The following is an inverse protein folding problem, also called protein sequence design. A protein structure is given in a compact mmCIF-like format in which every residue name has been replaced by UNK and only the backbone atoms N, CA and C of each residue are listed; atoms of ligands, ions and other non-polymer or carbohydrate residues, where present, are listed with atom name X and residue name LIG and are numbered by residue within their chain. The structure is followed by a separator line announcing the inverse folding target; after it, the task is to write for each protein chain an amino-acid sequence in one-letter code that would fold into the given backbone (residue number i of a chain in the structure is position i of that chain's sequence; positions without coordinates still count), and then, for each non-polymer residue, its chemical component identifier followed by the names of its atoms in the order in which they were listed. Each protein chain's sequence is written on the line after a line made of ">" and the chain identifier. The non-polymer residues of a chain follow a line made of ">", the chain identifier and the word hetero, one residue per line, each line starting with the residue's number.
data_IF_945475722334
#
_entry.id   IF_945475722334
#
_cell.length_a   1.000
_cell.length_b   1.000
_cell.length_c   1.000
_cell.angle_alpha   90.00
_cell.angle_beta   90.00
_cell.angle_gamma   90.00
#
_symmetry.space_group_name_H-M   'P 1'
#
loop_
_entity.id
_entity.type
_entity.pdbx_description
1 polymer ?
#
# COMPACT_ATOMS: atom_id res chain seq x y z
N UNK A 1 10.98 -11.86 23.56
CA UNK A 1 11.53 -11.09 22.50
C UNK A 1 9.69 -10.95 21.73
N UNK A 2 9.68 -9.68 21.28
CA UNK A 2 8.72 -9.66 19.75
C UNK A 2 9.66 -9.19 18.61
N UNK A 3 9.46 -9.67 17.96
CA UNK A 3 10.12 -9.59 16.34
C UNK A 3 8.62 -8.75 15.26
N UNK A 4 9.33 -7.95 14.45
CA UNK A 4 8.87 -7.06 13.35
C UNK A 4 9.47 -7.35 12.37
N UNK A 5 9.09 -7.68 11.04
CA UNK A 5 9.61 -7.81 9.67
C UNK A 5 8.49 -6.96 8.88
N UNK A 6 9.75 -5.84 8.18
CA UNK A 6 8.70 -5.78 6.91
C UNK A 6 9.50 -6.74 5.67
N UNK A 7 8.35 -6.90 4.54
CA UNK A 7 8.17 -7.84 3.44
C UNK A 7 7.67 -7.30 2.78
N UNK A 8 8.08 -7.89 1.56
CA UNK A 8 7.50 -7.13 0.06
C UNK A 8 6.52 -9.03 -0.07
N UNK A 9 6.49 -9.68 0.43
CA UNK A 9 5.69 -10.77 0.67
C UNK A 9 6.24 -11.90 -1.11
N UNK A 10 7.20 -11.75 -1.05
CA UNK A 10 8.38 -13.02 -2.35
C UNK A 10 8.41 -14.05 -1.78
N UNK A 11 8.37 -13.78 -1.02
CA UNK A 11 9.01 -15.43 0.29
C UNK A 11 8.23 -15.82 1.10
N UNK A 12 7.84 -17.19 1.45
CA UNK A 12 7.58 -17.69 2.29
C UNK A 12 8.31 -18.90 3.05
N UNK A 13 8.64 -18.30 4.60
CA UNK A 13 9.48 -19.05 5.02
C UNK A 13 9.59 -20.12 6.33
N UNK A 14 9.21 -21.40 5.69
CA UNK A 14 9.04 -22.42 5.97
C UNK A 14 9.79 -22.97 7.20
N UNK A 15 11.36 -22.79 6.64
CA UNK A 15 12.21 -23.22 8.31
C UNK A 15 11.72 -22.40 9.18
N UNK A 16 11.62 -20.86 9.02
CA UNK A 16 11.87 -20.19 10.42
C UNK A 16 10.55 -19.90 10.60
N UNK A 17 9.52 -20.32 9.98
CA UNK A 17 7.91 -20.52 10.35
C UNK A 17 8.18 -21.92 11.73
N UNK A 18 9.05 -23.02 11.32
CA UNK A 18 8.90 -24.51 11.99
C UNK A 18 9.65 -24.21 12.89
N UNK A 19 11.26 -23.84 12.85
CA UNK A 19 12.11 -23.87 13.97
C UNK A 19 12.39 -22.67 14.71
N UNK A 20 12.04 -21.42 14.56
CA UNK A 20 12.63 -19.87 15.15
C UNK A 20 11.53 -19.29 15.61
N UNK A 21 10.64 -18.66 14.54
CA UNK A 21 9.76 -18.24 15.37
C UNK A 21 8.43 -18.56 16.54
N UNK A 22 8.07 -19.84 16.43
CA UNK A 22 7.49 -19.96 17.96
C UNK A 22 8.18 -19.63 19.46
N UNK A 23 9.54 -19.38 19.30
CA UNK A 23 10.44 -19.55 20.30
C UNK A 23 10.27 -17.67 20.39
N UNK A 24 9.57 -16.62 20.00
CA UNK A 24 9.30 -15.79 19.98
C UNK A 24 7.85 -15.22 20.61
N UNK A 25 7.83 -14.04 21.40
CA UNK A 25 6.86 -13.97 21.96
C UNK A 25 5.20 -13.17 21.00
N UNK A 26 5.99 -12.60 19.71
CA UNK A 26 4.95 -12.23 18.63
C UNK A 26 6.40 -11.64 17.72
N UNK A 27 6.27 -12.37 16.57
CA UNK A 27 6.32 -12.17 15.34
C UNK A 27 5.31 -11.72 14.22
N UNK A 28 5.48 -10.43 14.46
CA UNK A 28 4.81 -9.89 13.44
C UNK A 28 5.09 -9.27 12.15
N UNK A 29 4.17 -9.73 11.16
CA UNK A 29 4.72 -9.38 9.64
C UNK A 29 4.18 -8.03 9.01
N UNK A 30 4.67 -6.90 8.63
CA UNK A 30 4.18 -6.32 8.07
C UNK A 30 4.25 -6.35 5.90
N UNK A 31 3.32 -6.48 5.66
CA UNK A 31 3.30 -6.71 4.11
C UNK A 31 3.00 -5.78 3.59
N UNK A 32 4.14 -5.20 2.82
CA UNK A 32 3.95 -3.84 1.88
C UNK A 32 3.66 -4.24 0.65
N UNK A 33 2.43 -3.68 0.61
CA UNK A 33 1.34 -4.15 -0.82
C UNK A 33 0.54 -2.58 -1.33
N UNK A 34 1.39 -2.17 -2.14
CA UNK A 34 0.55 -1.02 -2.35
C UNK A 34 -0.66 -0.63 -4.10
N UNK A 35 -0.18 -2.21 -4.14
CA UNK A 35 -1.63 -2.15 -5.60
C UNK A 35 -1.48 -3.40 -5.40
N UNK A 36 -2.47 -4.11 -6.36
CA UNK A 36 -3.01 -5.63 -6.55
C UNK A 36 -3.02 -5.94 -8.09
N UNK A 37 -2.62 -7.38 -8.51
CA UNK A 37 -2.68 -7.59 -9.78
C UNK A 37 -1.46 -7.30 -10.54
N UNK A 38 -2.03 -6.24 -12.07
CA UNK A 38 -0.86 -5.62 -12.94
C UNK A 38 -0.11 -4.54 -12.75
N UNK A 39 -0.92 -4.18 -11.38
CA UNK A 39 -0.29 -2.53 -11.14
C UNK A 39 0.63 -3.10 -10.03
N UNK A 40 0.53 -4.37 -8.95
CA UNK A 40 1.77 -3.99 -8.25
C UNK A 40 2.70 -4.88 -8.74
N UNK A 41 2.52 -5.41 -10.05
CA UNK A 41 3.81 -5.75 -10.53
C UNK A 41 4.73 -4.84 -11.42
N UNK A 42 3.77 -3.74 -11.75
CA UNK A 42 4.20 -2.41 -12.63
C UNK A 42 5.06 -1.77 -11.56
N UNK A 43 4.58 -1.64 -10.29
CA UNK A 43 5.56 -1.00 -9.10
C UNK A 43 6.33 -1.53 -8.53
N UNK A 44 6.43 -2.81 -8.61
CA UNK A 44 7.11 -3.81 -8.10
C UNK A 44 8.31 -4.40 -8.99
N UNK A 45 8.85 -4.13 -9.66
CA UNK A 45 9.28 -4.78 -10.75
C UNK A 45 10.04 -5.93 -10.44
N UNK A 46 9.75 -7.12 -11.00
CA UNK A 46 10.19 -8.73 -10.94
C UNK A 46 9.53 -9.62 -9.66
N UNK A 47 8.62 -8.38 -9.32
CA UNK A 47 7.44 -9.96 -8.45
C UNK A 47 6.27 -10.45 -9.73
N UNK A 48 5.87 -10.92 -9.02
CA UNK A 48 4.48 -11.66 -9.21
C UNK A 48 3.68 -11.49 -8.06
N UNK A 49 2.27 -11.07 -8.71
CA UNK A 49 1.04 -10.68 -7.69
C UNK A 49 0.63 -12.20 -7.34
N UNK A 50 0.38 -13.22 -8.00
CA UNK A 50 -0.12 -14.34 -8.06
C UNK A 50 0.60 -14.86 -6.90
N UNK A 51 2.09 -15.44 -6.89
CA UNK A 51 3.07 -15.65 -6.07
C UNK A 51 2.99 -14.70 -4.66
N UNK A 52 3.05 -12.94 -4.41
CA UNK A 52 2.84 -12.96 -3.32
C UNK A 52 1.67 -13.29 -2.81
N UNK A 53 0.17 -12.94 -3.47
CA UNK A 53 -0.80 -13.13 -2.63
C UNK A 53 -0.91 -14.66 -2.00
N UNK A 54 -0.19 -15.60 -2.81
CA UNK A 54 -0.59 -16.78 -2.57
C UNK A 54 0.49 -17.37 -1.03
N UNK A 55 1.60 -16.06 -0.96
CA UNK A 55 2.52 -16.33 0.27
C UNK A 55 1.85 -15.73 1.38
N UNK A 56 1.44 -14.71 0.79
CA UNK A 56 0.36 -13.90 2.16
C UNK A 56 -1.00 -15.36 2.57
N UNK A 57 -1.59 -15.59 1.74
CA UNK A 57 -2.31 -16.28 1.94
C UNK A 57 -1.95 -17.71 3.10
N UNK A 58 -0.73 -18.56 2.56
CA UNK A 58 -0.08 -19.11 3.29
C UNK A 58 0.26 -18.65 5.00
N UNK A 59 1.00 -17.52 5.21
CA UNK A 59 1.22 -16.51 6.13
C UNK A 59 -0.22 -17.11 7.37
N UNK A 60 -1.18 -16.21 6.45
CA UNK A 60 -2.57 -16.31 7.21
C UNK A 60 -3.21 -17.60 7.53
N UNK A 61 -2.65 -18.60 7.01
CA UNK A 61 -2.69 -19.83 7.97
C UNK A 61 -2.39 -20.07 9.37
N UNK A 62 -1.36 -19.16 9.63
CA UNK A 62 -0.83 -18.93 11.20
C UNK A 62 -1.42 -17.99 11.83
N UNK A 63 -2.42 -17.48 11.64
CA UNK A 63 -3.43 -16.47 12.25
C UNK A 63 -4.19 -17.02 14.28
N UNK A 64 -4.17 -18.26 13.43
CA UNK A 64 -4.46 -19.02 14.93
C UNK A 64 -3.55 -19.40 16.11
N UNK A 65 -2.37 -19.03 15.64
CA UNK A 65 -0.78 -19.21 16.08
C UNK A 65 -0.54 -17.60 17.46
N UNK A 66 -0.40 -17.91 18.80
CA UNK A 66 -0.49 -16.82 19.26
C UNK A 66 0.32 -15.80 19.71
N UNK A 67 1.73 -16.27 18.73
CA UNK A 67 3.12 -15.96 18.79
C UNK A 67 3.05 -15.42 16.95
N UNK A 68 1.79 -15.09 16.11
CA UNK A 68 2.16 -14.75 14.75
C UNK A 68 1.36 -13.57 14.83
N UNK A 69 1.92 -12.24 14.22
CA UNK A 69 0.55 -11.58 13.97
C UNK A 69 0.77 -10.78 12.39
N UNK A 70 -0.15 -10.48 11.49
CA UNK A 70 0.22 -9.76 10.30
C UNK A 70 -0.72 -8.82 10.14
N UNK A 71 -0.12 -7.64 9.53
CA UNK A 71 -0.69 -6.15 9.03
C UNK A 71 -0.01 -6.07 7.83
N UNK A 72 -0.89 -5.11 7.26
CA UNK A 72 -0.26 -4.83 5.40
C UNK A 72 -0.13 -2.78 5.60
N UNK A 73 0.94 -2.54 5.24
CA UNK A 73 1.52 -1.46 5.09
C UNK A 73 1.06 -0.53 3.68
N UNK A 74 0.21 0.21 3.01
CA UNK A 74 0.20 0.72 1.93
C UNK A 74 0.76 2.14 1.90
N UNK A 75 1.89 2.21 0.86
CA UNK A 75 1.69 3.66 0.35
C UNK A 75 1.08 4.33 -0.76
N UNK A 76 0.51 5.22 -0.57
CA UNK A 76 -0.43 6.09 -1.28
C UNK A 76 0.61 7.18 -2.75
N UNK A 77 0.95 7.20 -3.91
CA UNK A 77 1.23 7.65 -4.55
C UNK A 77 0.80 7.78 -5.22
N UNK A 78 1.11 9.06 -6.42
CA UNK A 78 0.74 9.12 -7.72
C UNK A 78 0.30 7.73 -8.61
N UNK A 79 0.70 6.94 -8.53
CA UNK A 79 0.45 5.59 -9.04
C UNK A 79 -0.63 5.02 -8.97
N UNK A 80 -0.70 4.34 -7.71
CA UNK A 80 -1.81 3.82 -7.22
C UNK A 80 -3.19 4.67 -6.28
N UNK A 81 -3.02 6.22 -6.32
CA UNK A 81 -4.21 6.52 -5.47
C UNK A 81 -5.15 6.00 -6.57
N UNK A 82 -5.72 5.89 -7.86
CA UNK A 82 -6.92 5.24 -8.67
C UNK A 82 -7.49 4.10 -8.61
N UNK A 83 -6.38 3.19 -7.63
CA UNK A 83 -6.32 1.92 -7.19
C UNK A 83 -7.03 1.78 -5.73
N UNK A 84 -7.05 2.43 -5.03
CA UNK A 84 -7.67 2.56 -3.74
C UNK A 84 -8.43 1.96 -3.55
N UNK A 85 -9.49 1.77 -4.45
CA UNK A 85 -10.86 1.06 -3.87
C UNK A 85 -10.57 -0.58 -4.39
N UNK A 86 -9.77 -0.98 -5.27
CA UNK A 86 -9.67 -2.08 -5.42
C UNK A 86 -8.50 -2.72 -4.35
N UNK A 87 -7.36 -1.87 -4.11
CA UNK A 87 -6.53 -2.34 -3.28
C UNK A 87 -7.55 -2.92 -1.61
N UNK A 88 -8.77 -1.59 -1.37
CA UNK A 88 -9.50 -2.22 -0.28
C UNK A 88 -10.08 -3.18 -0.26
N UNK A 89 -10.47 -3.80 -1.28
CA UNK A 89 -11.33 -4.40 -1.39
C UNK A 89 -10.67 -5.78 -1.51
N UNK A 90 -9.43 -5.75 -1.69
CA UNK A 90 -8.69 -6.90 -1.52
C UNK A 90 -8.32 -6.86 -0.15
N UNK A 91 -7.67 -5.97 0.45
CA UNK A 91 -7.47 -6.23 2.09
C UNK A 91 -8.65 -6.70 2.58
N UNK A 92 -9.97 -5.92 2.13
CA UNK A 92 -11.17 -6.60 3.29
C UNK A 92 -11.36 -8.31 3.09
N UNK A 93 -10.82 -8.86 2.05
CA UNK A 93 -10.70 -10.10 1.92
C UNK A 93 -9.91 -11.05 2.32
N UNK A 94 -8.65 -10.18 3.17
CA UNK A 94 -7.79 -10.72 4.20
C UNK A 94 -7.61 -10.94 5.88
N UNK A 95 -7.04 -11.26 6.57
CA UNK A 95 -7.52 -11.48 8.09
C UNK A 95 -6.27 -10.74 8.75
N UNK A 96 -5.54 -9.40 8.12
CA UNK A 96 -4.96 -8.65 8.55
C UNK A 96 -5.80 -8.10 9.67
N UNK A 97 -4.36 -8.30 10.76
CA UNK A 97 -4.87 -7.68 12.09
C UNK A 97 -4.41 -5.93 12.11
N UNK A 98 -3.88 -5.66 11.03
CA UNK A 98 -3.41 -3.92 10.97
C UNK A 98 -3.37 -3.55 9.77
N UNK A 99 -3.99 -2.50 9.39
CA UNK A 99 -3.51 -1.80 8.20
C UNK A 99 -3.13 -0.24 8.15
N UNK A 100 -2.52 0.28 7.84
CA UNK A 100 -1.83 0.94 7.66
C UNK A 100 -1.67 2.22 6.05
N UNK A 101 -2.06 3.26 6.47
CA UNK A 101 -2.18 4.01 5.21
C UNK A 101 -0.71 4.83 4.90
N UNK A 102 -0.07 4.80 4.65
CA UNK A 102 1.42 6.03 4.41
C UNK A 102 0.99 6.27 2.71
N UNK A 103 1.39 8.08 3.36
CA UNK A 103 1.65 9.06 2.34
C UNK A 103 2.99 8.99 1.66
N UNK A 104 3.03 9.08 0.39
CA UNK A 104 4.11 9.07 -0.21
C UNK A 104 4.49 11.02 0.06
N UNK A 105 5.99 11.22 0.19
CA UNK A 105 6.40 12.27 0.61
C UNK A 105 7.63 12.36 -0.25
N UNK A 106 8.53 11.81 -0.84
CA UNK A 106 9.26 11.45 -1.61
C UNK A 106 9.74 10.70 -1.89
N UNK A 107 9.90 10.34 -3.34
CA UNK A 107 10.96 11.67 -3.99
C UNK A 107 9.24 12.39 -4.33
N UNK A 108 9.79 13.79 -4.80
CA UNK A 108 8.30 15.03 -4.61
C UNK A 108 7.78 14.43 -6.24
N UNK A 109 8.21 13.88 -7.20
CA UNK A 109 7.36 13.90 -8.54
C UNK A 109 6.72 12.53 -8.41
N UNK A 110 6.82 11.78 -6.88
CA UNK A 110 5.70 9.74 -6.78
C UNK A 110 4.88 10.66 -5.68
N UNK A 111 5.10 12.02 -5.34
CA UNK A 111 3.65 12.35 -4.49
C UNK A 111 2.55 12.58 -5.07
N UNK A 112 1.63 12.40 -4.60
CA UNK A 112 0.26 12.44 -5.58
C UNK A 112 0.18 13.82 -5.46
N UNK A 113 -0.15 14.89 -5.11
CA UNK A 113 -0.06 16.35 -4.97
C UNK A 113 0.68 16.57 -6.43
N UNK A 114 1.68 16.12 -7.30
CA UNK A 114 2.28 16.23 -8.14
C UNK A 114 0.86 16.25 -9.77
N UNK A 115 0.24 15.43 -9.64
CA UNK A 115 -1.28 15.74 -10.32
C UNK A 115 -1.44 16.96 -10.80
N UNK A 116 -2.47 16.97 -12.23
CA UNK A 116 -3.16 18.24 -12.07
C UNK A 116 -4.29 18.66 -11.35
N UNK A 117 -4.58 19.49 -11.04
CA UNK A 117 -5.36 20.32 -9.86
C UNK A 117 -7.10 19.55 -10.32
N UNK A 118 -7.32 19.84 -11.83
CA UNK A 118 -9.20 19.20 -12.05
C UNK A 118 -8.60 17.68 -11.77
N UNK A 119 -7.87 16.93 -12.18
CA UNK A 119 -7.84 15.21 -11.70
C UNK A 119 -7.35 14.93 -10.14
N UNK A 120 -7.11 15.58 -9.64
CA UNK A 120 -6.93 15.73 -7.62
C UNK A 120 -8.74 15.60 -7.63
N UNK A 121 -8.90 16.70 -7.67
CA UNK A 121 -10.68 17.04 -7.56
C UNK A 121 -11.74 15.94 -8.29
N UNK A 122 -11.23 15.52 -9.41
CA UNK A 122 -11.87 14.40 -9.88
C UNK A 122 -11.68 12.66 -8.92
N UNK A 123 -10.56 12.79 -9.10
CA UNK A 123 -10.11 11.52 -8.40
C UNK A 123 -10.47 11.26 -6.66
N UNK A 124 -9.97 12.20 -6.00
CA UNK A 124 -11.21 12.35 -4.65
C UNK A 124 -12.26 12.26 -4.53
N UNK A 125 -13.14 13.01 -5.72
CA UNK A 125 -14.77 12.29 -5.80
C UNK A 125 -14.67 11.36 -5.65
N UNK A 126 -14.62 10.81 -7.15
CA UNK A 126 -14.39 9.13 -6.94
C UNK A 126 -14.14 8.13 -6.10
N UNK A 127 -12.80 8.38 -5.53
CA UNK A 127 -12.74 7.75 -4.67
C UNK A 127 -13.84 7.84 -3.40
N UNK A 128 -14.25 8.66 -2.83
CA UNK A 128 -15.30 9.33 -1.71
C UNK A 128 -16.50 8.69 -1.94
N UNK A 129 -16.49 8.61 -3.61
CA UNK A 129 -17.66 8.26 -3.71
C UNK A 129 -17.84 6.63 -3.87
N UNK A 130 -16.76 5.97 -3.98
CA UNK A 130 -16.78 4.59 -4.48
C UNK A 130 -16.53 3.73 -2.84
N UNK A 131 -15.85 4.24 -2.39
CA UNK A 131 -15.75 3.90 -0.86
C UNK A 131 -16.57 4.04 0.34
N UNK A 132 -17.78 4.52 0.27
CA UNK A 132 -18.31 5.05 1.36
C UNK A 132 -18.77 4.44 2.06
N UNK A 133 -18.76 2.54 1.94
CA UNK A 133 -19.49 1.68 2.85
C UNK A 133 -17.82 0.93 3.48
N UNK A 134 -16.86 1.44 3.37
CA UNK A 134 -15.59 0.73 3.77
C UNK A 134 -15.76 1.06 5.28
N UNK A 135 -15.01 0.24 6.37
CA UNK A 135 -14.50 1.02 7.57
C UNK A 135 -13.54 1.56 7.48
N UNK A 136 -12.40 1.96 6.43
CA UNK A 136 -11.69 2.74 6.26
C UNK A 136 -12.16 4.27 6.06
N UNK A 137 -13.02 4.75 5.87
CA UNK A 137 -13.49 5.59 5.61
C UNK A 137 -13.30 7.34 5.96
N UNK A 138 -12.76 7.00 7.22
CA UNK A 138 -11.89 8.24 7.70
C UNK A 138 -10.38 8.11 7.48
N UNK A 139 -9.84 6.91 7.03
CA UNK A 139 -9.10 6.97 6.49
C UNK A 139 -8.37 7.92 4.88
N UNK A 140 -9.73 7.27 4.47
CA UNK A 140 -9.97 7.81 2.73
C UNK A 140 -9.90 9.14 2.95
N UNK A 141 -10.86 9.93 3.53
CA UNK A 141 -10.95 11.15 3.57
C UNK A 141 -9.56 11.99 4.06
N UNK A 142 -8.53 11.51 5.02
CA UNK A 142 -7.50 11.96 5.32
C UNK A 142 -6.53 11.66 4.20
N UNK A 143 -6.64 10.46 3.43
CA UNK A 143 -6.40 9.62 2.47
C UNK A 143 -6.44 11.75 1.26
N UNK A 144 -7.28 11.79 0.87
CA UNK A 144 -8.16 12.44 0.05
C UNK A 144 -7.84 14.04 0.41
N UNK A 145 -8.17 14.61 1.69
CA UNK A 145 -7.64 15.58 1.87
C UNK A 145 -5.70 16.20 1.85
N UNK A 146 -5.57 14.96 2.11
CA UNK A 146 -3.52 15.15 1.47
C UNK A 146 -3.58 15.49 0.03
N UNK A 147 -4.61 14.51 -0.55
CA UNK A 147 -4.08 14.91 -2.19
C UNK A 147 -4.29 16.22 -2.44
N UNK A 148 -5.16 16.86 -1.86
CA UNK A 148 -5.93 18.67 -2.33
C UNK A 148 -5.14 19.38 -1.68
N UNK A 149 -4.40 18.78 -0.76
CA UNK A 149 -3.49 19.87 -0.03
C UNK A 149 -2.43 20.62 -1.07
N UNK A 150 -2.21 21.81 -0.91
CA UNK A 150 -1.26 22.23 -1.47
C UNK A 150 0.21 22.26 -0.57
N UNK A 151 1.13 21.80 -1.94
CA UNK A 151 2.49 22.07 -0.91
C UNK A 151 3.64 23.08 -1.34
N UNK A 152 3.67 24.23 -0.91
CA UNK A 152 4.15 25.28 -1.52
C UNK A 152 5.57 24.69 -2.75
N UNK A 153 6.42 23.82 -2.31
CA UNK A 153 7.58 23.20 -2.92
C UNK A 153 7.39 22.43 -4.50
N UNK A 154 6.00 21.75 -4.23
CA UNK A 154 5.49 21.09 -5.33
C UNK A 154 5.25 22.22 -6.78
N UNK A 155 3.84 23.25 -6.09
CA UNK A 155 3.64 23.86 -6.43
C UNK A 155 4.57 25.12 -7.43
N UNK A 156 5.53 25.41 -6.76
CA UNK A 156 6.88 25.93 -7.31
C UNK A 156 7.81 25.59 -8.32
N UNK A 157 7.52 23.92 -7.91
CA UNK A 157 8.11 22.96 -9.34
C UNK A 157 7.49 22.06 -10.04
N UNK A 158 5.97 22.19 -10.25
CA UNK A 158 4.96 21.60 -10.76
C UNK A 158 5.15 20.78 -11.71
N UNK A 159 5.62 21.20 -13.24
CA UNK A 159 5.59 20.90 -14.53
C UNK A 159 7.16 20.24 -14.20
N UNK A 160 8.05 20.71 -13.06
CA UNK A 160 9.46 19.89 -13.54
C UNK A 160 8.86 18.15 -12.70
N UNK A 161 7.82 18.34 -11.75
CA UNK A 161 7.64 17.28 -10.66
C UNK A 161 6.90 16.50 -11.87
N UNK A 162 5.45 16.87 -12.60
CA UNK A 162 5.00 16.30 -13.55
C UNK A 162 5.49 15.78 -14.71
N UNK A 163 6.98 16.50 -14.91
CA UNK A 163 7.05 15.63 -16.38
C UNK A 163 7.88 14.33 -15.79
N UNK A 164 8.53 14.47 -14.57
CA UNK A 164 9.55 13.29 -14.50
C UNK A 164 8.54 12.37 -13.74
N UNK A 165 7.55 12.74 -13.05
CA UNK A 165 6.71 11.52 -13.47
C UNK A 165 6.05 11.34 -14.28
N UNK A 166 5.56 12.16 -15.07
CA UNK A 166 5.27 11.37 -16.62
C UNK A 166 6.35 10.14 -17.34
N UNK A 167 7.51 11.02 -17.32
CA UNK A 167 8.75 9.88 -17.54
C UNK A 167 9.25 8.57 -16.98
N UNK A 168 8.47 8.30 -15.86
CA UNK A 168 8.65 7.13 -15.07
C UNK A 168 7.42 6.11 -15.37
N UNK A 169 6.28 6.89 -16.13
CA UNK A 169 5.26 6.34 -16.52
C UNK A 169 5.66 5.68 -17.90
N UNK A 170 6.36 5.77 -18.64
CA UNK A 170 6.62 5.48 -19.66
C UNK A 170 8.06 4.66 -20.14
N UNK A 171 8.45 3.96 -18.64
CA UNK A 171 9.28 2.79 -18.68
C UNK A 171 8.96 1.68 -18.64
#
# INVERSE_FOLDING_TARGET
>A
IKVHYNTNGTHYVQDAIDNIWPNFKTVELAFSIDDVGDKFEYQRYGANWNEVNQNITNYHNLANESWFASQVCMTFSAFNILSVGKLLEWVDTQPFGHVYFNLMHDPKHFNMKVLPDEAKEKIATKILRETTNTKYYENIKNLCNFLLQKDQEIEDNKDKYWADFKRHLLQ
#
